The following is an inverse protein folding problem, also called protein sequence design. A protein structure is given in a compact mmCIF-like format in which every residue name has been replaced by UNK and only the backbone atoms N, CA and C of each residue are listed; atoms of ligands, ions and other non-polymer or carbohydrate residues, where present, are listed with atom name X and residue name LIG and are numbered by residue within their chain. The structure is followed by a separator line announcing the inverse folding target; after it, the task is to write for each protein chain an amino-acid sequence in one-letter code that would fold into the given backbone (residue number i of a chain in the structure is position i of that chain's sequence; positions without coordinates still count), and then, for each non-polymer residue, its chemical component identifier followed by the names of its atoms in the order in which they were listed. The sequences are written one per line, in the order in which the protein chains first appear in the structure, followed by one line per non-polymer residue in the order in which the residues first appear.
data_IF_001541003275
#
_entry.id   IF_001541003275
#
_cell.length_a   1.000
_cell.length_b   1.000
_cell.length_c   1.000
_cell.angle_alpha   90.00
_cell.angle_beta   90.00
_cell.angle_gamma   90.00
#
_symmetry.space_group_name_H-M   'P 1'
#
loop_
_entity.id
_entity.type
_entity.pdbx_description
1 polymer ?
#
# COMPACT_ATOMS: atom_id res chain seq x y z
N UNK A 1 -24.79 -10.36 6.58
CA UNK A 1 -23.96 -10.11 7.85
C UNK A 1 -23.03 -11.39 8.14
N UNK A 2 -21.70 -11.31 7.17
CA UNK A 2 -20.67 -12.27 7.76
C UNK A 2 -20.51 -12.86 9.22
N UNK A 3 -20.70 -14.39 8.95
CA UNK A 3 -21.13 -14.14 10.75
C UNK A 3 -19.42 -14.00 11.31
N UNK A 4 -19.68 -13.78 12.44
CA UNK A 4 -18.62 -13.72 13.59
C UNK A 4 -18.08 -14.74 14.09
N UNK A 5 -17.28 -15.32 12.94
CA UNK A 5 -16.36 -16.68 13.66
C UNK A 5 -15.93 -17.73 12.46
N UNK A 6 -15.97 -17.49 11.09
CA UNK A 6 -15.57 -18.48 10.01
C UNK A 6 -14.22 -18.00 10.59
N UNK A 7 -13.13 -19.16 10.16
CA UNK A 7 -11.87 -19.02 10.06
C UNK A 7 -11.64 -18.06 8.69
N UNK A 8 -10.63 -16.92 8.80
CA UNK A 8 -10.54 -16.44 7.62
C UNK A 8 -9.89 -17.26 7.20
N UNK A 9 -10.07 -18.16 5.86
CA UNK A 9 -8.96 -18.77 4.58
C UNK A 9 -8.13 -17.69 3.98
N UNK A 10 -7.29 -17.00 4.56
CA UNK A 10 -6.11 -15.96 4.22
C UNK A 10 -5.48 -17.12 3.05
N UNK A 11 -5.47 -16.69 1.61
CA UNK A 11 -4.38 -17.22 1.14
C UNK A 11 -3.11 -15.71 1.05
N UNK A 12 -2.10 -16.83 1.50
CA UNK A 12 -0.75 -16.06 1.03
C UNK A 12 -0.07 -15.63 -0.42
N UNK A 13 -1.08 -16.00 -1.29
CA UNK A 13 -0.69 -15.62 -2.36
C UNK A 13 -1.23 -14.37 -2.90
N UNK A 14 -2.70 -14.70 -2.36
CA UNK A 14 -3.74 -13.37 -2.64
C UNK A 14 -2.88 -11.97 -2.02
N UNK A 15 -2.09 -12.07 -1.04
CA UNK A 15 -1.89 -10.81 -0.05
C UNK A 15 -0.43 -10.49 -0.80
N UNK A 16 0.42 -11.26 -1.46
CA UNK A 16 1.79 -11.38 -2.02
C UNK A 16 1.60 -10.24 -3.69
N UNK A 17 0.46 -10.51 -4.04
CA UNK A 17 -0.47 -9.88 -5.65
C UNK A 17 -1.12 -9.02 -5.05
N UNK A 18 -1.54 -8.39 -3.95
CA UNK A 18 -2.28 -7.41 -3.42
C UNK A 18 -1.04 -6.45 -3.13
N UNK A 19 -0.15 -7.04 -2.59
CA UNK A 19 1.24 -6.24 -2.28
C UNK A 19 1.48 -5.61 -3.39
N UNK A 20 2.07 -6.70 -4.66
CA UNK A 20 2.18 -6.14 -6.11
C UNK A 20 1.30 -4.91 -6.80
N UNK A 21 0.18 -4.71 -6.47
CA UNK A 21 -1.03 -3.90 -7.39
C UNK A 21 -0.39 -2.64 -6.48
N UNK A 22 -0.41 -2.58 -5.07
CA UNK A 22 -0.35 -1.51 -4.33
C UNK A 22 1.12 -0.69 -4.64
N UNK A 23 2.18 -1.51 -4.95
CA UNK A 23 3.80 -1.09 -5.59
C UNK A 23 3.49 -0.32 -6.67
N UNK A 24 2.55 -0.60 -7.85
CA UNK A 24 1.79 -0.76 -9.45
C UNK A 24 1.10 0.99 -8.96
N UNK A 25 0.19 1.19 -8.29
CA UNK A 25 -0.76 2.12 -7.56
C UNK A 25 -0.21 2.83 -7.20
N UNK A 26 1.38 3.03 -6.29
CA UNK A 26 1.93 3.97 -5.54
C UNK A 26 2.66 4.81 -7.11
N UNK A 27 3.89 3.72 -8.29
CA UNK A 27 4.46 4.29 -9.06
C UNK A 27 3.64 5.25 -9.65
N UNK A 28 2.42 4.43 -10.40
CA UNK A 28 1.64 5.18 -11.18
C UNK A 28 1.25 6.49 -10.35
N UNK A 29 0.71 6.59 -9.31
CA UNK A 29 0.22 7.82 -8.49
C UNK A 29 1.71 8.59 -8.20
N UNK A 30 2.76 8.16 -7.80
CA UNK A 30 3.49 9.60 -8.12
C UNK A 30 3.96 10.14 -9.23
N UNK A 31 3.87 9.31 -10.30
CA UNK A 31 4.07 9.56 -11.62
C UNK A 31 2.91 10.89 -12.16
N UNK A 32 2.12 10.45 -12.02
CA UNK A 32 0.34 11.30 -11.93
C UNK A 32 0.41 12.83 -11.49
N UNK A 33 1.13 12.24 -10.03
CA UNK A 33 1.59 14.07 -8.90
C UNK A 33 1.84 14.35 -9.29
N UNK A 34 3.43 13.60 -10.09
CA UNK A 34 4.64 14.62 -10.25
C UNK A 34 4.44 15.51 -11.54
N UNK A 35 3.58 15.07 -12.33
CA UNK A 35 3.14 15.67 -13.78
C UNK A 35 2.21 16.61 -13.77
N UNK A 36 1.17 16.32 -12.65
CA UNK A 36 0.06 17.11 -12.29
C UNK A 36 0.70 18.62 -11.71
N UNK A 37 1.54 18.16 -10.60
CA UNK A 37 2.33 19.11 -10.30
C UNK A 37 3.44 20.59 -10.75
N UNK A 38 3.72 19.71 -11.19
CA UNK A 38 4.59 20.41 -12.28
C UNK A 38 3.93 21.50 -13.65
N UNK A 39 2.75 20.70 -13.99
CA UNK A 39 1.68 21.54 -14.86
C UNK A 39 1.82 22.38 -13.93
N UNK A 40 0.45 22.37 -12.63
CA UNK A 40 0.29 23.51 -11.89
C UNK A 40 1.23 24.48 -11.76
N UNK A 41 2.50 24.16 -11.23
CA UNK A 41 3.84 24.87 -10.94
C UNK A 41 4.22 26.29 -11.79
N UNK A 42 3.28 25.81 -13.28
CA UNK A 42 3.78 26.62 -14.67
C UNK A 42 2.73 27.35 -14.47
N UNK A 43 1.61 26.94 -14.21
CA UNK A 43 -0.28 28.03 -14.36
C UNK A 43 0.42 29.79 -14.13
N UNK A 44 -0.18 30.14 -15.22
CA UNK A 44 0.25 31.89 -15.34
C UNK A 44 -1.26 32.19 -15.10
N UNK A 45 -1.27 32.29 -13.73
CA UNK A 45 -2.88 32.90 -13.22
C UNK A 45 -2.80 34.30 -13.21
N UNK A 46 -1.87 34.88 -13.75
CA UNK A 46 -1.95 36.37 -13.87
C UNK A 46 -1.48 37.22 -12.21
N UNK A 47 -2.06 38.23 -12.28
CA UNK A 47 -1.89 39.21 -10.79
C UNK A 47 -2.81 39.22 -10.00
N UNK A 48 -2.53 38.97 -8.28
CA UNK A 48 -4.02 38.38 -7.84
C UNK A 48 -3.76 37.57 -6.33
N UNK A 49 -4.40 37.47 -5.80
CA UNK A 49 -4.75 36.32 -4.45
C UNK A 49 -4.75 35.12 -4.73
N UNK A 50 -5.11 34.52 -6.10
CA UNK A 50 -4.55 33.07 -6.51
C UNK A 50 -3.53 32.98 -6.93
N UNK A 51 -2.76 33.76 -7.62
CA UNK A 51 -1.17 33.98 -7.50
C UNK A 51 -0.50 33.36 -6.25
N UNK A 52 -0.85 34.23 -5.75
CA UNK A 52 -0.19 34.50 -4.41
C UNK A 52 -0.72 33.60 -3.45
N UNK A 53 -1.38 32.38 -3.31
CA UNK A 53 -1.80 31.49 -2.93
C UNK A 53 -1.14 30.54 -3.44
N UNK A 54 -1.25 30.38 -4.81
CA UNK A 54 -0.56 29.01 -5.29
C UNK A 54 0.88 28.52 -4.83
N UNK A 55 1.71 29.06 -4.47
CA UNK A 55 2.82 28.11 -3.88
C UNK A 55 2.70 27.36 -2.74
N UNK A 56 1.68 28.05 -1.72
CA UNK A 56 1.42 27.19 -0.50
C UNK A 56 0.67 25.88 -0.65
N UNK A 57 -0.40 26.13 -1.48
CA UNK A 57 -1.18 25.48 -2.28
C UNK A 57 -0.28 23.95 -3.04
N UNK A 58 0.34 24.51 -3.42
CA UNK A 58 1.75 23.30 -3.98
C UNK A 58 2.42 22.81 -3.33
N UNK A 59 2.89 23.19 -1.61
CA UNK A 59 3.56 22.88 -1.33
C UNK A 59 2.92 21.89 -0.35
N UNK A 60 1.80 22.33 0.04
CA UNK A 60 0.68 21.62 0.94
C UNK A 60 0.30 20.15 -0.29
N UNK A 61 0.38 19.95 -1.60
CA UNK A 61 -0.22 19.03 -2.29
C UNK A 61 0.64 18.56 -2.32
N UNK A 62 2.22 18.75 -2.49
CA UNK A 62 3.39 18.13 -2.64
C UNK A 62 3.15 16.86 -1.46
N UNK A 63 3.43 17.83 -0.29
CA UNK A 63 3.45 17.17 1.60
C UNK A 63 2.31 15.91 1.34
N UNK A 64 1.14 16.03 0.58
CA UNK A 64 0.22 15.38 0.60
C UNK A 64 0.22 13.50 -0.42
N UNK A 65 1.00 14.43 -1.75
CA UNK A 65 1.52 13.07 -2.29
C UNK A 65 2.83 12.56 -1.50
N UNK A 66 3.48 12.61 -1.02
CA UNK A 66 4.29 11.90 0.25
C UNK A 66 3.65 10.92 0.69
N UNK A 67 2.91 11.80 1.44
CA UNK A 67 2.08 10.62 2.76
C UNK A 67 0.97 9.92 1.77
N UNK A 68 1.16 10.38 0.55
CA UNK A 68 -0.02 9.08 0.60
C UNK A 68 0.91 8.20 -0.58
N UNK A 69 2.42 8.28 -0.79
CA UNK A 69 3.75 7.67 -1.04
C UNK A 69 3.62 6.11 0.06
N UNK A 70 4.12 6.54 0.76
CA UNK A 70 4.37 6.35 2.42
C UNK A 70 3.09 5.83 3.12
N UNK A 71 1.58 5.88 2.31
CA UNK A 71 0.26 4.89 2.99
C UNK A 71 0.61 3.94 1.72
N UNK A 72 0.98 3.34 0.76
CA UNK A 72 0.82 2.66 -0.29
C UNK A 72 2.38 1.39 -0.13
N UNK A 73 3.25 2.51 0.34
CA UNK A 73 3.94 1.20 0.31
C UNK A 73 4.29 1.00 2.02
N UNK A 74 3.81 1.70 3.45
CA UNK A 74 3.26 0.62 4.77
C UNK A 74 2.33 -0.53 4.24
N UNK A 75 1.24 -0.06 3.25
CA UNK A 75 0.05 -1.27 2.98
C UNK A 75 0.56 -2.30 2.22
N UNK A 76 1.45 -2.14 1.22
CA UNK A 76 2.44 -2.84 0.29
C UNK A 76 3.01 -4.43 1.59
N UNK A 77 4.00 -3.83 2.27
CA UNK A 77 4.33 -4.49 3.23
C UNK A 77 3.83 -4.92 4.47
N UNK A 78 3.07 -4.42 4.80
CA UNK A 78 1.91 -4.89 5.91
C UNK A 78 1.36 -6.50 4.78
N UNK A 79 0.57 -6.45 3.92
CA UNK A 79 0.38 -7.60 3.48
C UNK A 79 1.85 -8.16 3.12
N UNK A 80 2.25 -8.23 2.64
CA UNK A 80 3.82 -9.02 2.44
C UNK A 80 4.39 -9.69 4.00
N UNK A 81 4.25 -8.93 4.95
CA UNK A 81 4.42 -9.07 6.54
C UNK A 81 3.66 -10.28 6.81
N UNK A 82 2.06 -10.09 6.15
CA UNK A 82 1.12 -11.25 6.95
C UNK A 82 1.06 -12.38 5.98
N UNK A 83 1.25 -12.37 4.77
CA UNK A 83 1.81 -13.62 3.99
C UNK A 83 2.81 -14.44 4.73
N UNK A 84 3.80 -13.79 5.18
CA UNK A 84 5.19 -14.89 5.28
C UNK A 84 5.13 -14.81 6.79
N UNK A 85 3.97 -14.47 7.73
CA UNK A 85 3.38 -14.69 9.05
C UNK A 85 2.31 -15.74 8.81
N UNK A 86 1.88 -16.37 7.28
CA UNK A 86 1.03 -17.38 7.43
C UNK A 86 1.58 -18.33 6.93
N UNK A 87 2.49 -18.04 5.58
CA UNK A 87 3.28 -19.25 5.55
C UNK A 87 4.06 -19.71 6.24
N UNK A 88 4.75 -19.30 7.40
CA UNK A 88 5.25 -19.98 8.65
C UNK A 88 4.46 -20.47 9.47
N UNK A 89 3.28 -20.05 9.75
CA UNK A 89 2.67 -20.98 10.74
C UNK A 89 2.52 -22.51 9.83
N UNK A 90 1.35 -22.17 8.56
CA UNK A 90 1.61 -23.57 7.71
C UNK A 90 2.88 -24.63 7.83
N UNK A 91 3.67 -24.10 7.55
CA UNK A 91 4.89 -24.84 7.74
C UNK A 91 5.00 -25.75 9.48
N UNK A 92 5.25 -24.78 10.09
CA UNK A 92 5.53 -25.50 11.36
C UNK A 92 3.87 -26.55 11.66
N UNK A 93 2.99 -26.28 11.47
CA UNK A 93 1.63 -27.04 11.58
C UNK A 93 1.94 -28.26 10.79
N UNK A 94 2.41 -28.06 9.26
CA UNK A 94 3.05 -29.30 8.77
C UNK A 94 4.02 -30.35 9.67
N UNK A 95 5.01 -29.43 10.35
CA UNK A 95 5.99 -30.16 10.54
C UNK A 95 5.98 -31.09 11.89
N UNK A 96 4.27 -30.03 12.66
CA UNK A 96 4.03 -30.87 13.94
C UNK A 96 3.20 -32.20 13.84
N UNK A 97 2.54 -31.92 12.57
CA UNK A 97 1.59 -33.19 12.05
C UNK A 97 2.48 -34.14 11.35
N UNK A 98 3.66 -34.10 10.91
CA UNK A 98 4.46 -35.35 10.47
C UNK A 98 5.07 -35.81 12.03
N UNK A 99 5.63 -34.95 12.91
CA UNK A 99 5.87 -35.46 13.84
C UNK A 99 5.13 -36.52 14.86
N UNK A 100 4.21 -35.74 14.94
CA UNK A 100 2.84 -36.30 15.46
C UNK A 100 2.65 -37.99 14.81
N UNK A 101 2.71 -38.05 13.11
CA UNK A 101 2.19 -39.13 12.68
C UNK A 101 3.63 -39.81 12.91
N UNK A 102 4.67 -39.49 12.81
CA UNK A 102 5.87 -40.44 12.45
C UNK A 102 6.22 -41.46 14.20
N UNK A 103 5.39 -40.90 15.36
CA UNK A 103 5.70 -41.01 16.31
C UNK A 103 4.39 -42.23 16.94
N UNK A 104 3.40 -42.77 16.09
CA UNK A 104 2.62 -43.57 16.26
C UNK A 104 3.02 -44.90 15.55
#
# INVERSE_FOLDING_TARGET
MPEQGEPLKVDPTELVLAAGQLDGQAAGFRTAHQSAHARASHAALGAGSSAAALPGMLAAWERDGVRYDQQFTSLSEKHRAAAAKYAATDDQESADIDTAGSAL
#
